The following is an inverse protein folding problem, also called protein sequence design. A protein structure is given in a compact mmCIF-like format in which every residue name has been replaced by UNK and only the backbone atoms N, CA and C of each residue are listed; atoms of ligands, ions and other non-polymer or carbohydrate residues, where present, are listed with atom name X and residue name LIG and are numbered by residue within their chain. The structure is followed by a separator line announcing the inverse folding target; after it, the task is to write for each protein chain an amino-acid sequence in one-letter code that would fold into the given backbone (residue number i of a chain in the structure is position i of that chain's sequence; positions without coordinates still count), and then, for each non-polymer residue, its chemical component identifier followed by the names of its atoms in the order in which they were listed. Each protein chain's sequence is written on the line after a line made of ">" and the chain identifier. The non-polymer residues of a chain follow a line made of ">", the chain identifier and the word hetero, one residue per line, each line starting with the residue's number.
data_IF_566524886857
#
_entry.id   IF_566524886857
#
_cell.length_a   1.000
_cell.length_b   1.000
_cell.length_c   1.000
_cell.angle_alpha   90.00
_cell.angle_beta   90.00
_cell.angle_gamma   90.00
#
_symmetry.space_group_name_H-M   'P 1'
#
loop_
_entity.id
_entity.type
_entity.pdbx_description
1 polymer ?
#
# COMPACT_ATOMS: atom_id res chain seq x y z
N UNK A 1 -13.66 -0.43 -8.29
CA UNK A 1 -14.52 -0.31 -9.70
C UNK A 1 -14.91 0.96 -10.07
N UNK A 2 -13.32 1.52 -10.81
CA UNK A 2 -13.84 1.30 -12.34
C UNK A 2 -15.08 1.59 -12.67
N UNK A 3 -14.87 3.13 -13.36
CA UNK A 3 -16.16 3.54 -14.24
C UNK A 3 -15.64 4.12 -15.76
N UNK A 4 -15.24 3.11 -16.30
CA UNK A 4 -14.70 2.76 -17.93
C UNK A 4 -16.12 3.21 -18.35
N UNK A 5 -16.65 4.39 -19.05
CA UNK A 5 -17.44 4.65 -20.13
C UNK A 5 -17.00 5.42 -21.19
N UNK A 6 -15.99 4.67 -21.83
CA UNK A 6 -16.03 5.11 -23.12
C UNK A 6 -17.14 4.26 -24.19
N UNK A 7 -17.92 5.54 -24.38
CA UNK A 7 -19.46 4.81 -25.27
C UNK A 7 -19.37 5.74 -26.30
N UNK A 8 -18.60 5.13 -27.60
CA UNK A 8 -19.26 5.96 -28.98
C UNK A 8 -20.80 5.99 -29.37
N UNK A 9 -20.69 7.08 -30.37
CA UNK A 9 -22.33 6.99 -31.19
C UNK A 9 -22.95 8.55 -30.35
N UNK A 10 -23.13 8.75 -31.96
CA UNK A 10 -23.53 10.25 -32.45
C UNK A 10 -22.53 10.90 -33.46
N UNK A 11 -22.42 10.66 -35.03
CA UNK A 11 -22.95 11.35 -35.95
C UNK A 11 -23.56 12.16 -35.91
N UNK A 12 -23.08 13.25 -37.17
CA UNK A 12 -23.29 14.03 -38.06
C UNK A 12 -24.72 15.24 -37.64
N UNK A 13 -24.80 16.05 -37.17
CA UNK A 13 -25.83 17.37 -37.77
C UNK A 13 -25.02 18.35 -38.15
N UNK A 14 -23.73 18.79 -39.07
CA UNK A 14 -24.65 19.79 -39.88
C UNK A 14 -25.65 20.82 -39.28
N UNK A 15 -25.19 21.40 -38.92
CA UNK A 15 -25.85 23.09 -38.69
C UNK A 15 -24.94 24.12 -39.30
N UNK A 16 -24.66 24.26 -40.51
CA UNK A 16 -24.29 25.60 -40.81
C UNK A 16 -24.82 27.05 -40.34
N UNK A 17 -24.45 27.33 -39.50
CA UNK A 17 -25.27 28.76 -39.13
C UNK A 17 -24.21 29.06 -38.46
N UNK A 18 -24.69 30.77 -40.19
CA UNK A 18 -23.85 31.59 -40.85
C UNK A 18 -23.54 32.57 -39.86
N UNK A 19 -22.45 32.23 -39.05
CA UNK A 19 -21.62 33.68 -38.01
C UNK A 19 -20.47 33.98 -39.33
N UNK A 20 -21.44 35.31 -39.11
CA UNK A 20 -19.86 36.79 -39.81
C UNK A 20 -18.68 36.56 -39.53
N UNK A 21 -17.80 36.40 -40.62
CA UNK A 21 -16.48 36.50 -40.42
C UNK A 21 -16.44 38.52 -40.56
N UNK A 22 -16.24 39.15 -39.57
CA UNK A 22 -15.74 40.24 -38.50
C UNK A 22 -14.91 40.08 -38.21
N UNK A 23 -13.79 40.48 -38.87
CA UNK A 23 -12.63 41.29 -38.44
C UNK A 23 -12.43 40.94 -37.35
N UNK A 24 -11.19 40.36 -36.20
CA UNK A 24 -10.43 40.17 -35.92
C UNK A 24 -8.69 40.28 -36.62
N UNK A 25 -8.05 41.61 -36.68
CA UNK A 25 -6.85 41.24 -37.46
C UNK A 25 -5.89 40.79 -36.57
N UNK A 26 -4.85 40.28 -36.77
CA UNK A 26 -3.87 38.94 -36.42
C UNK A 26 -2.86 40.57 -36.11
N UNK A 27 -2.88 40.74 -35.26
CA UNK A 27 -1.86 41.47 -34.33
C UNK A 27 -1.02 40.35 -33.79
N UNK A 28 0.01 40.33 -34.50
CA UNK A 28 1.07 39.10 -34.34
C UNK A 28 2.02 39.59 -32.44
N UNK A 29 1.65 39.89 -32.23
CA UNK A 29 2.14 40.18 -30.43
C UNK A 29 3.44 39.24 -29.46
N UNK A 30 4.17 38.82 -30.93
CA UNK A 30 5.05 38.38 -30.62
C UNK A 30 5.66 38.61 -29.25
N UNK A 31 5.63 39.30 -28.67
CA UNK A 31 6.15 39.79 -26.90
C UNK A 31 5.14 38.70 -26.39
N UNK A 32 3.81 38.25 -26.32
CA UNK A 32 2.68 37.89 -25.23
C UNK A 32 3.02 36.43 -25.71
N UNK A 33 3.47 36.09 -27.02
CA UNK A 33 4.11 34.66 -27.41
C UNK A 33 5.22 33.85 -26.72
N UNK A 34 6.39 34.77 -26.48
CA UNK A 34 7.79 34.99 -25.77
C UNK A 34 7.45 34.98 -24.44
N UNK A 35 6.44 35.77 -23.97
CA UNK A 35 6.32 36.04 -22.41
C UNK A 35 5.65 33.96 -22.05
N UNK A 36 4.61 34.08 -22.86
CA UNK A 36 4.22 32.59 -22.40
C UNK A 36 5.30 31.30 -22.60
N UNK A 37 6.11 31.33 -23.57
CA UNK A 37 6.84 30.11 -23.74
C UNK A 37 8.25 30.78 -22.12
N UNK A 38 8.45 31.30 -22.19
CA UNK A 38 9.77 31.89 -21.11
C UNK A 38 8.60 31.79 -19.85
N UNK A 39 7.72 31.76 -19.35
CA UNK A 39 7.20 31.82 -18.31
C UNK A 39 6.44 29.76 -18.03
N UNK A 40 6.53 29.12 -19.56
CA UNK A 40 6.32 27.78 -19.16
C UNK A 40 7.31 27.15 -18.83
N UNK A 41 9.22 27.87 -19.40
CA UNK A 41 10.35 27.32 -19.62
C UNK A 41 10.86 27.50 -18.00
N UNK A 42 10.04 29.00 -17.37
CA UNK A 42 10.43 29.17 -15.89
C UNK A 42 9.71 28.14 -14.60
N UNK A 43 8.43 27.88 -15.07
CA UNK A 43 7.15 26.81 -14.40
C UNK A 43 8.14 25.31 -14.50
N UNK A 44 8.53 25.08 -15.97
CA UNK A 44 9.19 23.95 -16.01
C UNK A 44 10.35 23.56 -15.06
N UNK A 45 11.22 24.48 -15.33
CA UNK A 45 12.58 24.34 -13.62
C UNK A 45 12.03 24.06 -12.56
N UNK A 46 11.23 25.04 -11.93
CA UNK A 46 10.68 24.85 -10.32
C UNK A 46 9.92 23.66 -10.10
N UNK A 47 9.43 23.26 -11.03
CA UNK A 47 8.60 22.23 -10.72
C UNK A 47 9.25 20.84 -10.52
N UNK A 48 10.70 20.54 -11.25
CA UNK A 48 11.42 19.66 -11.46
C UNK A 48 11.95 19.63 -9.74
N UNK A 49 11.92 20.42 -8.75
CA UNK A 49 12.37 20.72 -7.45
C UNK A 49 11.45 19.81 -6.97
N UNK A 50 10.50 20.30 -6.72
CA UNK A 50 9.16 20.32 -5.71
C UNK A 50 8.73 18.36 -6.38
N UNK A 51 8.75 18.35 -7.67
CA UNK A 51 8.09 16.85 -7.87
C UNK A 51 9.19 15.76 -7.42
N UNK A 52 10.48 15.59 -7.58
CA UNK A 52 11.23 14.80 -6.59
C UNK A 52 11.31 14.18 -5.47
N UNK A 53 11.23 15.66 -4.95
CA UNK A 53 11.27 16.05 -3.49
C UNK A 53 10.04 14.84 -2.79
N UNK A 54 8.55 15.66 -3.09
CA UNK A 54 7.58 14.76 -3.31
C UNK A 54 7.75 13.13 -3.56
N UNK A 55 7.60 12.59 -4.68
CA UNK A 55 8.33 11.49 -5.51
C UNK A 55 9.34 10.24 -4.27
N UNK A 56 10.20 11.08 -3.66
CA UNK A 56 11.67 10.40 -3.05
C UNK A 56 10.82 10.32 -1.85
N UNK A 57 9.80 11.42 -1.39
CA UNK A 57 9.45 11.39 0.16
C UNK A 57 8.46 10.38 0.22
N UNK A 58 7.43 10.12 -0.68
CA UNK A 58 6.09 8.80 -1.10
C UNK A 58 7.32 7.94 -0.78
N UNK A 59 8.37 7.54 -2.03
CA UNK A 59 9.26 6.49 -2.00
C UNK A 59 9.87 5.55 -0.87
N UNK A 60 10.19 6.65 0.33
CA UNK A 60 10.45 6.28 1.33
C UNK A 60 10.05 5.75 1.99
N UNK A 61 8.39 6.60 2.52
CA UNK A 61 7.51 6.14 3.03
C UNK A 61 7.09 4.74 2.94
N UNK A 62 6.47 4.23 1.62
CA UNK A 62 6.81 2.99 0.67
C UNK A 62 8.09 2.14 1.78
N UNK A 63 8.67 2.39 1.11
CA UNK A 63 9.86 1.34 1.55
C UNK A 63 9.99 1.19 3.27
N UNK A 64 10.04 2.18 3.62
CA UNK A 64 10.04 1.96 4.94
C UNK A 64 8.96 1.21 5.76
N UNK A 65 7.79 1.44 5.28
CA UNK A 65 6.33 0.42 5.23
C UNK A 65 6.83 -1.39 5.16
N UNK A 66 7.33 -1.22 3.81
CA UNK A 66 7.89 -3.04 3.64
C UNK A 66 8.90 -3.43 4.52
N UNK A 67 9.81 -2.70 5.00
CA UNK A 67 10.81 -3.20 5.97
C UNK A 67 10.23 -3.29 6.89
N UNK A 68 9.36 -2.38 7.43
CA UNK A 68 8.91 -2.36 8.64
C UNK A 68 7.49 -3.84 8.94
N UNK A 69 6.84 -4.19 7.87
CA UNK A 69 6.15 -5.30 7.63
C UNK A 69 7.11 -6.14 8.15
N UNK A 70 8.24 -6.60 7.21
CA UNK A 70 9.14 -7.70 7.32
C UNK A 70 9.72 -8.01 8.46
N UNK A 71 9.85 -6.83 9.22
CA UNK A 71 10.56 -7.02 10.83
C UNK A 71 9.56 -7.45 11.71
N UNK A 72 8.36 -6.91 11.55
CA UNK A 72 7.67 -7.51 12.73
C UNK A 72 7.16 -8.74 12.67
N UNK A 73 7.53 -9.33 11.01
CA UNK A 73 7.09 -11.09 11.60
C UNK A 73 8.43 -11.87 12.07
N UNK A 74 9.21 -11.09 12.45
CA UNK A 74 10.46 -11.90 13.29
C UNK A 74 9.51 -12.00 14.55
N UNK A 75 8.76 -11.76 14.90
CA UNK A 75 7.93 -12.17 16.08
C UNK A 75 7.57 -13.84 15.63
N UNK A 76 6.71 -14.38 15.11
CA UNK A 76 6.61 -15.67 14.63
C UNK A 76 7.57 -16.62 14.93
N UNK A 77 8.99 -16.09 15.10
CA UNK A 77 9.72 -17.20 15.84
C UNK A 77 9.74 -17.56 16.72
N UNK A 78 9.26 -16.79 17.55
CA UNK A 78 8.44 -16.77 19.45
C UNK A 78 7.62 -18.14 19.44
N UNK A 79 6.66 -17.97 18.00
CA UNK A 79 5.83 -18.53 18.18
C UNK A 79 5.92 -19.87 18.14
N UNK A 80 7.12 -20.16 16.82
CA UNK A 80 7.45 -21.31 16.40
C UNK A 80 7.84 -22.35 17.76
N UNK A 81 9.06 -21.54 18.72
CA UNK A 81 9.49 -22.11 19.82
C UNK A 81 8.52 -22.37 21.09
N UNK A 82 7.81 -22.00 20.95
CA UNK A 82 6.94 -21.51 22.03
C UNK A 82 6.02 -23.25 22.24
N UNK A 83 5.37 -23.54 20.99
CA UNK A 83 4.43 -24.27 20.52
C UNK A 83 5.63 -25.85 20.10
N UNK A 84 6.92 -25.68 19.78
CA UNK A 84 8.02 -26.44 20.48
C UNK A 84 8.40 -26.87 21.88
N UNK A 85 8.22 -26.49 22.55
CA UNK A 85 8.58 -26.04 23.79
C UNK A 85 7.19 -26.97 24.54
N UNK A 86 6.01 -26.35 24.27
CA UNK A 86 4.64 -26.80 24.84
C UNK A 86 4.32 -28.96 24.17
N UNK A 87 4.46 -28.69 23.16
CA UNK A 87 4.64 -30.46 22.96
C UNK A 87 5.59 -31.10 23.32
N UNK A 88 6.87 -30.14 23.38
CA UNK A 88 7.94 -31.31 23.92
C UNK A 88 7.77 -31.74 25.27
N UNK A 89 7.21 -30.76 26.26
CA UNK A 89 6.74 -31.20 27.63
C UNK A 89 5.80 -32.03 27.58
N UNK A 90 4.70 -31.44 26.66
CA UNK A 90 3.63 -32.73 26.96
C UNK A 90 4.23 -34.23 26.47
N UNK A 91 4.96 -34.45 25.75
CA UNK A 91 5.83 -35.73 25.49
C UNK A 91 6.14 -36.29 26.38
N UNK A 92 7.03 -35.52 26.82
CA UNK A 92 7.88 -35.79 28.15
C UNK A 92 6.77 -36.40 29.08
N UNK A 93 6.18 -35.24 29.39
CA UNK A 93 5.21 -35.37 30.65
C UNK A 93 3.82 -36.51 30.37
N UNK A 94 3.59 -37.22 28.74
CA UNK A 94 2.81 -38.03 29.21
C UNK A 94 3.59 -39.68 28.76
N UNK A 95 5.30 -39.19 28.37
CA UNK A 95 6.35 -40.67 29.20
C UNK A 95 6.50 -40.80 30.49
N UNK A 96 5.97 -39.92 31.66
CA UNK A 96 6.43 -39.99 32.60
C UNK A 96 5.45 -40.67 33.32
N UNK A 97 4.11 -40.31 32.94
CA UNK A 97 2.54 -40.38 33.20
C UNK A 97 1.53 -40.87 32.79
N UNK A 98 1.21 -41.77 31.70
CA UNK A 98 0.75 -41.41 31.17
C UNK A 98 -1.17 -41.71 30.90
N UNK A 99 -1.55 -42.55 32.55
CA UNK A 99 -2.47 -41.82 33.45
C UNK A 99 -3.13 -40.76 33.14
N UNK A 100 -2.13 -39.16 33.38
CA UNK A 100 -2.76 -37.94 33.44
C UNK A 100 -2.74 -37.50 31.94
N UNK A 101 -2.72 -38.30 30.70
CA UNK A 101 -2.66 -37.28 29.41
C UNK A 101 -3.71 -36.52 28.87
N UNK A 102 -5.07 -37.23 29.22
CA UNK A 102 -5.93 -36.29 29.34
C UNK A 102 -5.82 -34.82 29.16
N UNK A 103 -5.75 -34.48 30.67
CA UNK A 103 -5.45 -33.32 31.63
C UNK A 103 -4.16 -32.18 30.83
N UNK A 104 -2.92 -33.32 30.54
CA UNK A 104 -2.25 -32.56 30.21
C UNK A 104 -2.25 -32.17 28.80
N UNK A 105 -2.81 -33.02 28.11
CA UNK A 105 -3.63 -32.43 26.44
C UNK A 105 -4.06 -31.11 26.62
N UNK A 106 -5.19 -31.14 27.39
CA UNK A 106 -5.57 -29.90 27.75
C UNK A 106 -4.74 -28.73 28.07
N UNK A 107 -4.36 -28.93 28.82
CA UNK A 107 -3.15 -27.88 29.45
C UNK A 107 -2.09 -27.42 27.98
N UNK A 108 -1.68 -28.61 27.34
CA UNK A 108 -0.84 -28.46 26.14
C UNK A 108 -1.83 -27.54 25.11
N UNK A 109 -2.86 -27.48 25.13
CA UNK A 109 -3.62 -27.14 23.67
C UNK A 109 -4.05 -25.90 24.24
N UNK A 110 -4.24 -25.45 25.62
CA UNK A 110 -4.05 -24.15 26.27
C UNK A 110 -2.99 -23.34 25.85
N UNK A 111 -1.78 -23.84 25.96
CA UNK A 111 -0.73 -23.71 25.63
C UNK A 111 -0.18 -23.16 24.67
N UNK A 112 -0.54 -24.00 23.61
CA UNK A 112 -0.82 -23.95 21.89
C UNK A 112 -1.44 -22.99 21.53
N UNK A 113 -2.52 -22.78 22.29
CA UNK A 113 -3.71 -21.74 21.97
C UNK A 113 -2.91 -20.11 22.22
N UNK A 114 -2.31 -20.06 23.38
CA UNK A 114 -1.99 -18.67 23.57
C UNK A 114 -0.12 -18.42 23.27
N UNK A 115 0.68 -19.56 22.56
CA UNK A 115 1.53 -19.34 21.89
C UNK A 115 1.06 -18.82 20.25
N UNK A 116 0.20 -19.24 19.70
CA UNK A 116 -0.48 -19.02 18.24
C UNK A 116 -0.98 -17.50 18.58
N UNK A 117 -2.00 -17.08 19.59
CA UNK A 117 -2.56 -15.74 19.90
C UNK A 117 -1.37 -15.03 20.08
N UNK A 118 -0.26 -15.08 20.57
CA UNK A 118 0.98 -14.09 20.25
C UNK A 118 1.83 -13.99 19.21
N UNK A 119 1.80 -15.46 18.08
CA UNK A 119 1.84 -15.38 16.57
C UNK A 119 1.11 -14.60 15.77
N UNK A 120 -0.69 -15.30 15.74
CA UNK A 120 -1.09 -14.41 15.08
C UNK A 120 -1.23 -13.04 15.46
N UNK A 121 -1.10 -12.30 16.72
CA UNK A 121 -0.74 -11.04 17.17
C UNK A 121 0.28 -9.95 16.38
N UNK A 122 1.80 -10.67 16.30
CA UNK A 122 2.85 -10.52 15.08
C UNK A 122 2.11 -10.14 13.73
N UNK A 123 1.46 -11.06 13.12
CA UNK A 123 0.72 -11.39 11.54
C UNK A 123 0.20 -9.86 11.68
N UNK A 124 -1.07 -9.63 12.64
CA UNK A 124 -2.05 -8.38 12.69
C UNK A 124 -1.41 -7.32 12.06
N UNK A 125 -0.09 -7.19 13.37
CA UNK A 125 0.69 -6.35 13.07
C UNK A 125 1.45 -5.81 12.09
N UNK A 126 1.93 -7.06 11.24
CA UNK A 126 2.81 -6.90 10.14
C UNK A 126 1.88 -6.61 8.82
N UNK A 127 0.62 -7.25 8.60
CA UNK A 127 -0.85 -6.79 8.09
C UNK A 127 -1.36 -5.43 8.18
N UNK A 128 -1.66 -4.60 9.04
CA UNK A 128 -1.59 -3.39 9.53
C UNK A 128 -0.55 -2.42 8.83
N UNK A 129 0.70 -2.65 9.28
CA UNK A 129 1.95 -2.00 8.17
C UNK A 129 1.94 -2.06 6.72
N UNK A 130 1.30 -3.21 6.24
CA UNK A 130 1.31 -3.39 4.86
C UNK A 130 -0.06 -2.69 4.35
N UNK A 131 -1.25 -2.86 4.53
CA UNK A 131 -2.20 -2.24 4.09
C UNK A 131 -2.96 -1.12 5.17
N UNK A 132 -3.07 -0.92 5.87
CA UNK A 132 -3.30 0.10 6.68
C UNK A 132 -2.41 1.40 6.64
N UNK A 133 -0.93 1.39 7.61
CA UNK A 133 -0.19 2.33 7.38
C UNK A 133 0.12 3.00 5.77
#
# INVERSE_FOLDING_TARGET
>A
MVAIARSFGAARVAARGFSNAARQPASTNSLVVRSAFRNNAARNMIQKRGVVVESTAAAMVAAAKIQGAGLATIGLAGAGVGIGTVFGGLIQGVARNPSLRGQLFQYAVLGFAFAEATGLFALMMSFLLLYVA
#
